data_IF_934426857524
#
_entry.id   IF_934426857524
#
_cell.length_a   1.000
_cell.length_b   1.000
_cell.length_c   1.000
_cell.angle_alpha   90.00
_cell.angle_beta   90.00
_cell.angle_gamma   90.00
#
_symmetry.space_group_name_H-M   'P 1'
#
loop_
_entity.id
_entity.type
_entity.pdbx_description
1 polymer ?
#
# COMPACT_ATOMS: atom_id res chain seq x y z
N UNK A 1 8.55 -0.10 2.59
CA UNK A 1 8.48 0.94 1.29
C UNK A 1 7.40 1.29 1.25
N UNK A 2 7.79 2.65 1.08
CA UNK A 2 6.28 3.67 1.17
C UNK A 2 6.25 4.31 -0.23
N UNK A 3 5.74 4.54 -1.68
CA UNK A 3 5.47 4.90 -2.42
C UNK A 3 4.81 6.09 -2.40
N UNK A 4 5.57 7.41 -2.54
CA UNK A 4 4.96 8.73 -2.29
C UNK A 4 5.70 9.52 -3.47
N UNK A 5 4.33 10.55 -3.35
CA UNK A 5 4.79 11.95 -4.36
C UNK A 5 6.13 12.81 -3.96
N UNK A 6 6.42 13.03 -4.17
CA UNK A 6 7.20 14.90 -3.83
C UNK A 6 6.72 15.78 -3.08
N UNK A 7 5.20 16.02 -4.09
CA UNK A 7 4.49 17.02 -2.60
C UNK A 7 3.87 16.37 -2.05
N UNK A 8 3.90 15.41 -0.91
CA UNK A 8 3.09 14.33 -0.28
C UNK A 8 4.33 14.58 1.24
N UNK A 9 4.73 15.59 1.86
CA UNK A 9 5.52 16.07 3.04
C UNK A 9 4.73 15.93 3.91
N UNK A 10 3.46 16.23 3.77
CA UNK A 10 2.46 15.66 5.02
C UNK A 10 2.48 14.48 5.41
N UNK A 11 1.93 13.55 4.28
CA UNK A 11 2.27 11.79 4.51
C UNK A 11 3.10 11.28 4.57
N UNK A 12 4.62 12.10 4.52
CA UNK A 12 5.71 11.49 4.80
C UNK A 12 5.55 11.86 6.22
N UNK A 13 5.50 12.77 6.79
CA UNK A 13 5.40 13.39 8.10
C UNK A 13 4.53 12.59 9.12
N UNK A 14 3.41 12.26 8.14
CA UNK A 14 2.04 11.24 9.08
C UNK A 14 2.93 9.79 9.53
N UNK A 15 3.10 9.21 8.51
CA UNK A 15 4.02 7.85 8.56
C UNK A 15 5.37 7.41 9.63
N UNK A 16 5.74 9.10 9.40
CA UNK A 16 6.95 9.36 10.53
C UNK A 16 6.70 8.86 12.10
N UNK A 17 5.30 10.01 12.25
CA UNK A 17 5.05 10.08 13.84
C UNK A 17 3.80 8.70 13.77
N UNK A 18 3.15 7.89 13.00
CA UNK A 18 2.12 7.20 13.39
C UNK A 18 3.81 5.91 13.38
N UNK A 19 4.98 5.69 12.99
CA UNK A 19 5.48 5.09 12.94
C UNK A 19 7.18 5.60 13.29
N UNK A 20 7.49 5.73 14.75
CA UNK A 20 8.61 6.68 15.00
C UNK A 20 9.74 5.59 14.76
N UNK A 21 11.25 5.81 14.67
CA UNK A 21 12.22 5.41 14.53
C UNK A 21 12.51 4.29 15.82
N UNK A 22 12.32 4.73 16.56
CA UNK A 22 12.53 3.50 18.12
C UNK A 22 11.47 2.31 17.99
N UNK A 23 10.35 2.86 17.36
CA UNK A 23 9.50 1.53 16.99
C UNK A 23 9.99 0.81 15.96
N UNK A 24 10.66 1.11 15.12
CA UNK A 24 10.64 0.65 13.47
C UNK A 24 12.13 -0.30 14.12
N UNK A 25 12.84 0.39 14.89
CA UNK A 25 14.36 -0.24 15.46
C UNK A 25 13.76 -1.37 16.09
N UNK A 26 12.73 -1.30 17.20
CA UNK A 26 12.69 -2.32 18.13
C UNK A 26 11.90 -3.31 17.52
N UNK A 27 11.74 -3.74 16.64
CA UNK A 27 11.18 -4.29 15.40
C UNK A 27 12.13 -4.89 14.41
N UNK A 28 12.79 -4.23 13.95
CA UNK A 28 13.89 -4.75 13.07
C UNK A 28 13.51 -4.13 11.66
N UNK A 29 12.67 -3.14 11.98
CA UNK A 29 12.23 -2.74 10.45
C UNK A 29 12.90 -1.56 9.78
N UNK A 30 12.76 -1.14 8.68
CA UNK A 30 13.48 -0.55 8.04
C UNK A 30 12.62 0.21 7.13
N UNK A 31 11.99 1.75 7.15
CA UNK A 31 11.16 1.92 6.30
C UNK A 31 12.19 3.40 5.37
N UNK A 32 11.69 3.55 3.75
CA UNK A 32 12.02 4.30 2.93
C UNK A 32 10.79 4.70 2.04
N UNK A 33 10.88 5.71 2.17
CA UNK A 33 9.69 6.40 1.01
C UNK A 33 10.42 6.40 -0.65
N UNK A 34 9.68 6.25 -1.76
CA UNK A 34 10.07 5.90 -2.60
C UNK A 34 9.19 7.33 -3.58
N UNK A 35 10.39 8.06 -3.84
CA UNK A 35 10.19 9.47 -4.74
C UNK A 35 10.30 9.37 -6.40
N UNK A 36 10.03 10.52 -6.90
CA UNK A 36 10.96 10.43 -8.41
C UNK A 36 11.66 11.67 -8.48
N UNK A 37 12.17 12.25 -9.21
CA UNK A 37 12.05 13.51 -9.96
C UNK A 37 11.14 14.47 -9.83
N UNK A 38 11.25 15.59 -9.57
CA UNK A 38 10.33 16.73 -9.65
C UNK A 38 10.05 17.24 -11.09
N UNK A 39 8.82 16.46 -11.11
CA UNK A 39 8.38 17.56 -12.97
C UNK A 39 9.15 18.88 -13.32
N UNK A 40 9.14 19.16 -14.38
CA UNK A 40 9.68 20.26 -14.79
C UNK A 40 8.43 21.48 -14.58
N UNK A 41 7.48 21.05 -14.93
CA UNK A 41 6.03 22.09 -14.83
C UNK A 41 5.80 22.12 -12.80
N UNK A 42 6.58 21.12 -12.55
CA UNK A 42 5.47 21.51 -11.09
C UNK A 42 7.13 22.72 -10.22
N UNK A 43 6.64 23.99 -9.90
CA UNK A 43 7.37 25.13 -9.54
C UNK A 43 6.99 25.43 -8.08
N UNK A 44 6.60 24.39 -7.27
CA UNK A 44 6.27 24.62 -5.93
C UNK A 44 7.23 24.05 -4.55
N UNK A 45 7.40 22.92 -5.24
CA UNK A 45 8.74 22.30 -5.07
C UNK A 45 10.06 22.05 -5.78
N UNK A 46 11.21 22.48 -4.38
CA UNK A 46 12.26 22.70 -4.85
C UNK A 46 13.06 21.35 -4.08
N UNK A 47 13.78 21.14 -5.26
CA UNK A 47 14.82 20.00 -4.89
C UNK A 47 15.58 19.73 -3.86
N UNK A 48 16.25 21.14 -3.38
CA UNK A 48 16.92 21.34 -1.65
C UNK A 48 15.68 20.99 -0.41
N UNK A 49 14.43 20.90 -0.64
CA UNK A 49 14.12 20.25 0.57
C UNK A 49 13.76 18.89 0.50
N UNK A 50 13.72 18.11 -0.39
CA UNK A 50 14.07 16.82 -0.43
C UNK A 50 14.73 16.59 -0.04
N UNK A 51 15.85 17.19 -0.48
CA UNK A 51 17.29 16.63 -0.24
C UNK A 51 17.72 16.76 1.27
N UNK A 52 16.67 18.10 1.98
CA UNK A 52 17.49 18.22 3.07
C UNK A 52 16.35 17.25 4.28
N UNK A 53 15.06 16.87 3.66
CA UNK A 53 14.18 15.99 4.13
C UNK A 53 14.75 14.45 4.23
N UNK A 54 15.89 14.27 3.38
CA UNK A 54 16.23 12.76 2.98
C UNK A 54 17.93 13.06 4.07
N UNK A 55 18.44 14.48 4.35
CA UNK A 55 19.42 14.30 5.05
C UNK A 55 19.10 14.16 6.75
N UNK A 56 17.87 14.50 7.01
CA UNK A 56 17.29 14.92 8.53
C UNK A 56 16.84 12.97 8.80
N UNK A 57 16.30 12.65 7.74
CA UNK A 57 15.64 11.36 8.34
C UNK A 57 16.52 10.34 8.02
N UNK A 58 17.17 10.51 6.52
CA UNK A 58 17.53 8.84 6.42
C UNK A 58 16.72 8.26 5.57
N UNK A 59 15.39 8.13 4.67
CA UNK A 59 14.16 7.35 4.70
C UNK A 59 13.93 7.67 3.10
N UNK A 60 14.79 8.18 2.23
CA UNK A 60 14.24 8.67 1.11
C UNK A 60 15.50 7.54 0.10
N UNK A 61 14.45 7.21 -0.73
CA UNK A 61 15.02 6.61 -1.92
C UNK A 61 14.61 7.58 -3.19
N UNK A 62 14.90 8.63 -3.77
CA UNK A 62 14.89 8.88 -5.06
C UNK A 62 15.49 8.44 -6.48
N UNK A 63 14.36 8.36 -7.20
CA UNK A 63 14.80 7.70 -8.83
C UNK A 63 14.99 9.03 -9.42
N UNK A 64 15.94 8.29 -10.59
CA UNK A 64 16.06 9.64 -12.00
C UNK A 64 14.90 10.05 -13.06
N UNK A 65 13.68 9.17 -13.06
CA UNK A 65 12.87 9.48 -13.64
C UNK A 65 11.71 10.68 -13.08
N UNK A 66 11.05 11.30 -13.63
CA UNK A 66 9.90 12.08 -13.26
C UNK A 66 8.67 11.70 -12.40
N UNK A 67 8.32 12.19 -11.55
CA UNK A 67 6.96 12.01 -11.03
C UNK A 67 5.72 11.77 -11.58
N UNK A 68 5.60 11.38 -11.75
CA UNK A 68 3.93 10.88 -12.69
C UNK A 68 3.53 9.32 -12.56
N UNK A 69 2.17 9.34 -12.26
CA UNK A 69 1.60 8.14 -12.19
C UNK A 69 1.77 6.97 -13.46
N UNK A 70 1.80 7.42 -14.40
CA UNK A 70 2.10 6.59 -15.42
C UNK A 70 3.62 5.83 -15.16
N UNK A 71 4.56 6.26 -14.38
CA UNK A 71 6.04 5.68 -14.27
C UNK A 71 5.62 4.97 -12.71
N UNK A 72 4.84 4.97 -12.07
CA UNK A 72 4.61 4.22 -10.82
C UNK A 72 4.99 2.54 -10.74
N UNK A 73 5.00 2.09 -11.84
CA UNK A 73 5.97 0.86 -11.43
C UNK A 73 6.71 0.77 -11.88
N UNK A 74 7.56 1.68 -12.32
CA UNK A 74 9.33 1.66 -12.41
C UNK A 74 9.89 2.26 -10.92
N UNK A 75 8.57 3.36 -10.09
CA UNK A 75 9.16 3.61 -8.87
C UNK A 75 9.00 2.05 -7.96
N UNK A 76 8.49 1.43 -8.30
CA UNK A 76 8.25 0.31 -7.39
C UNK A 76 9.40 -0.73 -7.67
N UNK A 77 9.24 -0.96 -9.23
CA UNK A 77 10.52 -1.79 -9.42
C UNK A 77 11.80 -1.14 -8.84
N UNK A 78 11.97 -0.29 -8.39
CA UNK A 78 13.11 0.61 -7.64
C UNK A 78 13.57 0.17 -6.21
N UNK A 79 12.09 0.32 -6.25
CA UNK A 79 12.13 0.02 -4.25
C UNK A 79 12.31 -1.58 -4.63
N UNK A 80 11.35 -2.12 -5.17
CA UNK A 80 11.71 -3.78 -4.72
C UNK A 80 13.28 -4.02 -4.74
N UNK A 81 13.77 -3.35 -6.15
CA UNK A 81 15.10 -3.71 -6.53
C UNK A 81 16.27 -3.27 -5.48
N UNK A 82 16.26 -2.00 -5.00
CA UNK A 82 16.85 -1.68 -3.71
C UNK A 82 16.48 -2.29 -1.99
N UNK A 83 15.47 -2.65 -2.06
CA UNK A 83 15.23 -3.59 -0.79
C UNK A 83 15.85 -5.27 -0.92
N UNK A 84 15.69 -5.99 -2.19
CA UNK A 84 16.34 -6.97 -2.50
C UNK A 84 18.01 -6.93 -2.62
N UNK A 85 18.13 -5.71 -2.83
CA UNK A 85 20.03 -5.77 -2.75
C UNK A 85 20.98 -5.58 -1.55
N UNK A 86 19.64 -4.65 -0.51
CA UNK A 86 20.64 -4.00 0.40
C UNK A 86 20.08 -4.82 1.87
N UNK A 87 18.91 -5.54 1.74
CA UNK A 87 18.41 -6.31 2.54
C UNK A 87 17.88 -7.70 2.26
N UNK A 88 19.09 -8.13 1.82
CA UNK A 88 18.31 -9.84 1.19
C UNK A 88 18.01 -10.66 2.53
N UNK A 89 18.89 -10.27 3.45
CA UNK A 89 18.33 -11.21 4.57
C UNK A 89 16.89 -11.09 5.27
N UNK A 90 16.35 -9.66 4.55
CA UNK A 90 14.69 -9.11 5.39
C UNK A 90 14.16 -10.27 5.06
N UNK A 91 13.10 -10.61 5.66
CA UNK A 91 12.01 -12.36 5.68
C UNK A 91 11.01 -11.44 4.45
N UNK A 92 10.82 -10.27 4.73
CA UNK A 92 9.85 -9.34 3.98
C UNK A 92 9.80 -8.22 3.54
N UNK A 93 9.17 -8.28 2.77
CA UNK A 93 9.24 -6.58 1.77
C UNK A 93 7.92 -6.40 2.01
N UNK A 94 7.36 -5.22 2.49
CA UNK A 94 5.89 -4.85 2.35
C UNK A 94 6.16 -3.48 1.81
N UNK A 95 5.47 -3.64 0.72
CA UNK A 95 4.96 -2.00 0.04
C UNK A 95 3.48 -1.40 -0.05
N UNK A 96 3.60 0.19 0.88
CA UNK A 96 2.39 0.69 1.09
C UNK A 96 2.06 2.00 0.33
N UNK A 97 1.29 2.50 -0.22
CA UNK A 97 0.95 3.71 -0.52
C UNK A 97 0.95 5.21 0.51
N UNK A 98 1.40 6.22 0.34
CA UNK A 98 1.39 7.21 1.31
C UNK A 98 0.39 8.07 2.23
N UNK A 99 -0.58 7.03 1.58
CA UNK A 99 -1.72 7.85 1.69
C UNK A 99 -2.91 5.99 2.57
N UNK A 100 -2.23 5.32 2.87
CA UNK A 100 -2.93 4.02 3.13
C UNK A 100 -2.21 3.97 5.02
N UNK A 101 -3.54 3.70 5.83
CA UNK A 101 -2.98 4.10 6.90
C UNK A 101 -2.84 2.39 7.29
N UNK A 102 -1.89 1.67 7.89
CA UNK A 102 -1.51 0.79 8.22
C UNK A 102 -1.13 -0.15 9.73
N UNK A 103 -1.48 -0.82 10.39
CA UNK A 103 -0.91 -1.54 11.51
C UNK A 103 0.49 -2.22 11.26
N UNK A 104 1.58 -1.65 11.68
CA UNK A 104 3.04 -2.37 11.40
C UNK A 104 3.11 -3.51 12.56
N UNK A 105 2.32 -3.56 14.01
CA UNK A 105 2.36 -4.57 15.13
C UNK A 105 1.33 -5.64 14.19
N UNK A 106 0.20 -5.24 13.95
CA UNK A 106 -0.77 -6.39 13.27
C UNK A 106 -0.54 -7.07 11.61
N UNK A 107 0.63 -6.11 11.48
CA UNK A 107 1.38 -6.63 9.72
C UNK A 107 2.22 -7.86 10.25
N UNK A 108 3.07 -7.46 11.56
CA UNK A 108 4.10 -8.48 11.96
C UNK A 108 3.54 -9.11 12.59
N UNK A 109 2.64 -9.17 13.51
CA UNK A 109 1.76 -10.24 14.06
C UNK A 109 1.37 -11.50 12.89
N UNK A 110 0.68 -10.75 12.01
CA UNK A 110 0.74 -11.70 10.39
C UNK A 110 1.35 -12.67 10.15
N UNK A 111 2.73 -11.82 9.58
CA UNK A 111 3.56 -12.20 9.23
C UNK A 111 4.67 -13.15 9.76
N UNK A 112 4.38 -13.13 10.94
CA UNK A 112 4.93 -13.87 12.07
C UNK A 112 4.43 -15.55 11.88
N UNK A 113 3.17 -15.36 12.04
CA UNK A 113 1.91 -16.59 12.07
C UNK A 113 2.07 -17.52 10.42
N UNK A 114 2.87 -16.66 9.78
CA UNK A 114 2.59 -16.76 8.51
C UNK A 114 3.40 -18.42 8.03
N UNK A 115 3.11 -19.47 7.61
CA UNK A 115 3.73 -20.12 7.04
C UNK A 115 3.77 -20.90 5.84
N UNK A 116 3.85 -19.47 4.97
CA UNK A 116 3.94 -19.54 3.67
C UNK A 116 5.22 -20.01 3.34
N UNK A 117 5.40 -20.75 2.09
CA UNK A 117 6.47 -21.23 1.36
C UNK A 117 6.82 -21.06 -0.12
N UNK A 118 8.06 -20.50 -0.55
CA UNK A 118 8.01 -20.18 -2.12
C UNK A 118 8.20 -19.02 -2.07
N UNK A 119 7.67 -18.39 -3.44
CA UNK A 119 7.69 -17.24 -4.08
C UNK A 119 6.06 -16.83 -4.04
N UNK A 120 5.28 -15.49 -3.29
CA UNK A 120 4.44 -15.12 -3.14
C UNK A 120 4.30 -13.37 -2.98
N UNK A 121 3.26 -13.11 -3.40
CA UNK A 121 2.63 -11.52 -2.86
C UNK A 121 1.20 -11.98 -2.32
N UNK A 122 1.20 -11.52 -1.21
CA UNK A 122 -0.07 -11.02 -0.17
C UNK A 122 -0.31 -9.91 -0.23
N UNK A 123 -2.31 -9.87 -0.28
CA UNK A 123 -2.40 -8.43 -0.16
C UNK A 123 -3.88 -8.34 -0.93
N UNK A 124 -4.87 -7.87 -1.09
CA UNK A 124 -5.91 -7.63 -1.07
C UNK A 124 -6.25 -7.90 -2.65
N UNK A 125 -6.81 -9.22 -2.57
CA UNK A 125 -7.10 -9.33 -4.49
C UNK A 125 -7.87 -8.85 -4.86
N UNK A 126 -7.60 -8.36 -6.40
CA UNK A 126 -8.98 -8.10 -6.66
C UNK A 126 -9.25 -9.16 -8.48
N UNK A 127 -10.28 -9.68 -8.10
CA UNK A 127 -10.57 -10.54 -9.59
C UNK A 127 -11.44 -9.88 -10.18
N UNK A 128 -12.08 -10.48 -11.81
CA UNK A 128 -13.00 -9.94 -12.18
C UNK A 128 -13.31 -8.31 -12.57
N UNK A 129 -12.08 -7.75 -12.54
CA UNK A 129 -11.85 -6.18 -12.99
C UNK A 129 -11.59 -5.91 -14.21
N UNK A 130 -12.51 -5.07 -14.59
CA UNK A 130 -12.64 -4.40 -16.48
C UNK A 130 -11.56 -3.39 -16.51
N UNK A 131 -11.27 -3.12 -17.03
CA UNK A 131 -10.04 -1.87 -17.42
C UNK A 131 -10.92 -0.38 -17.78
N UNK A 132 -10.57 0.18 -17.65
CA UNK A 132 -11.47 1.36 -17.28
C UNK A 132 -11.43 1.94 -18.74
N UNK A 133 -11.72 2.26 -19.39
CA UNK A 133 -12.38 3.08 -20.66
C UNK A 133 -12.78 4.15 -21.10
N UNK A 134 -12.59 4.74 -19.67
CA UNK A 134 -13.20 6.52 -19.91
C UNK A 134 -12.03 7.04 -19.78
N UNK A 135 -11.61 7.50 -21.01
CA UNK A 135 -10.12 8.39 -21.18
C UNK A 135 -10.31 9.75 -20.07
N UNK A 136 -10.95 10.55 -19.10
CA UNK A 136 -11.50 11.38 -18.08
C UNK A 136 -10.65 10.56 -17.05
N UNK A 137 -9.97 9.38 -16.53
CA UNK A 137 -9.69 8.93 -15.54
C UNK A 137 -8.19 8.45 -15.45
N UNK A 138 -7.28 9.43 -14.48
CA UNK A 138 -6.01 8.30 -14.12
C UNK A 138 -6.33 6.88 -14.22
N UNK A 139 -7.14 6.05 -14.64
CA UNK A 139 -7.09 4.52 -14.64
C UNK A 139 -7.22 4.38 -16.22
N UNK A 140 -7.63 5.15 -17.54
CA UNK A 140 -8.11 5.22 -18.37
C UNK A 140 -6.73 4.02 -19.25
N UNK A 141 -7.25 2.50 -19.58
CA UNK A 141 -6.07 1.94 -20.88
C UNK A 141 -7.34 1.71 -21.77
N UNK A 142 -6.40 2.26 -22.90
CA UNK A 142 -7.07 2.23 -24.45
C UNK A 142 -6.76 0.50 -24.75
N UNK A 143 -7.99 0.65 -25.71
CA UNK A 143 -7.73 -1.26 -26.32
C UNK A 143 -6.41 -1.28 -27.02
N UNK A 144 -5.29 -0.43 -27.24
CA UNK A 144 -4.43 -0.85 -28.18
C UNK A 144 -3.36 -1.19 -27.12
N UNK A 145 -3.14 -0.47 -25.66
CA UNK A 145 -2.59 -1.02 -24.34
C UNK A 145 -2.97 -2.29 -23.72
N UNK A 146 -5.03 -2.49 -24.01
CA UNK A 146 -5.30 -3.98 -23.38
C UNK A 146 -5.89 -3.98 -23.94
N UNK A 147 -6.52 -5.04 -25.08
CA UNK A 147 -7.50 -5.48 -25.74
C UNK A 147 -8.38 -6.38 -25.10
N UNK A 148 -8.02 -7.23 -24.16
CA UNK A 148 -9.27 -8.16 -23.21
C UNK A 148 -9.61 -6.88 -22.05
N UNK A 149 -11.16 -7.94 -22.00
CA UNK A 149 -12.04 -6.67 -21.65
C UNK A 149 -11.80 -7.14 -19.85
N UNK A 150 -11.60 -8.04 -19.12
CA UNK A 150 -11.03 -8.56 -17.58
C UNK A 150 -9.40 -8.82 -17.78
N UNK A 151 -8.80 -8.04 -16.23
CA UNK A 151 -7.55 -8.26 -16.14
C UNK A 151 -7.61 -9.56 -15.66
N UNK A 152 -6.22 -10.14 -15.42
CA UNK A 152 -5.87 -11.31 -14.39
C UNK A 152 -5.87 -10.87 -12.95
N UNK A 153 -6.18 -11.64 -12.27
CA UNK A 153 -6.17 -11.62 -10.66
C UNK A 153 -4.77 -10.85 -10.41
N UNK A 154 -5.00 -9.65 -9.68
CA UNK A 154 -3.68 -9.16 -8.89
C UNK A 154 -3.99 -7.96 -7.77
N UNK A 155 -3.33 -7.82 -6.36
CA UNK A 155 -3.64 -7.54 -5.74
C UNK A 155 -3.81 -5.70 -5.64
N UNK A 156 -4.54 -5.15 -4.67
CA UNK A 156 -4.72 -3.62 -4.56
C UNK A 156 -3.52 -3.18 -4.67
N UNK A 157 -3.10 -1.92 -4.82
CA UNK A 157 -1.62 -1.36 -4.72
C UNK A 157 -1.49 -0.90 -3.63
N UNK A 158 -2.98 -0.05 -2.55
CA UNK A 158 -2.42 0.31 -1.27
C UNK A 158 -1.79 -0.20 -0.20
N UNK A 159 -1.64 -1.77 -0.31
CA UNK A 159 -0.47 -2.87 0.27
C UNK A 159 -0.70 -3.79 0.40
N UNK A 160 0.92 -4.53 -0.20
CA UNK A 160 1.13 -5.66 -0.70
C UNK A 160 2.53 -5.98 0.05
N UNK A 161 2.48 -7.76 0.44
CA UNK A 161 3.51 -7.92 1.01
C UNK A 161 4.27 -9.44 0.31
N UNK A 162 5.75 -9.16 0.23
CA UNK A 162 6.07 -10.18 -0.87
C UNK A 162 7.54 -10.49 0.24
N UNK A 163 8.43 -11.30 -0.79
CA UNK A 163 9.60 -11.65 -0.38
C UNK A 163 10.86 -11.31 -0.96
N UNK A 164 11.96 -10.73 -0.42
CA UNK A 164 13.50 -10.31 -1.49
C UNK A 164 13.66 -11.54 -2.74
N UNK A 165 13.19 -12.41 -2.08
CA UNK A 165 13.45 -13.43 -3.38
C UNK A 165 12.62 -13.21 -4.41
N UNK A 166 11.48 -13.14 -4.12
CA UNK A 166 10.49 -12.97 -4.99
C UNK A 166 10.44 -11.85 -6.00
N UNK A 167 10.88 -10.74 -5.34
CA UNK A 167 11.14 -9.24 -5.50
C UNK A 167 12.15 -9.62 -6.54
N UNK A 168 13.20 -10.50 -6.67
CA UNK A 168 14.63 -10.44 -7.46
C UNK A 168 14.10 -10.83 -8.70
N UNK A 169 13.21 -11.58 -9.24
CA UNK A 169 12.55 -12.80 -9.87
C UNK A 169 11.81 -11.86 -10.15
N UNK A 170 10.18 -10.94 -10.53
CA UNK A 170 9.91 -9.82 -10.73
C UNK A 170 10.50 -8.90 -11.09
N UNK A 171 11.59 -8.67 -10.82
CA UNK A 171 12.60 -7.37 -11.33
C UNK A 171 13.47 -7.83 -12.44
N UNK A 172 13.61 -9.39 -12.69
CA UNK A 172 14.43 -9.81 -13.25
C UNK A 172 13.38 -9.68 -14.79
N UNK A 173 12.09 -10.54 -14.19
CA UNK A 173 11.46 -10.71 -15.62
C UNK A 173 10.86 -9.01 -16.47
N UNK A 174 10.33 -7.96 -15.50
CA UNK A 174 9.55 -7.42 -15.79
C UNK A 174 10.81 -6.33 -16.68
N UNK A 175 12.12 -6.82 -16.88
CA UNK A 175 12.84 -6.05 -18.17
C UNK A 175 12.42 -6.99 -19.45
N UNK A 176 12.07 -7.91 -19.55
CA UNK A 176 11.83 -9.12 -20.68
C UNK A 176 10.16 -8.60 -21.20
N UNK A 177 9.08 -8.22 -20.16
CA UNK A 177 7.94 -8.18 -20.15
C UNK A 177 7.59 -6.41 -20.61
N UNK A 178 6.26 -6.54 -22.10
CA UNK A 178 6.13 -4.90 -22.21
C UNK A 178 5.37 -4.18 -21.11
N UNK A 179 5.98 -3.06 -21.00
CA UNK A 179 5.40 -2.26 -20.04
C UNK A 179 3.86 -1.68 -19.81
N UNK A 180 3.44 -1.78 -18.61
CA UNK A 180 2.47 -1.40 -17.97
C UNK A 180 2.37 -0.31 -16.74
N UNK A 181 1.26 0.17 -17.31
CA UNK A 181 1.32 1.80 -16.33
C UNK A 181 0.88 1.91 -15.05
N UNK A 182 -0.07 0.60 -15.11
CA UNK A 182 -0.94 0.53 -13.60
C UNK A 182 -0.25 -0.31 -12.77
N UNK A 183 0.47 0.06 -12.02
CA UNK A 183 1.46 -0.83 -11.09
C UNK A 183 1.74 -2.47 -10.41
N UNK A 184 0.29 -1.68 -9.62
CA UNK A 184 -0.64 -3.03 -8.93
C UNK A 184 -0.92 -4.29 -10.17
N UNK A 185 -1.59 -3.75 -10.89
CA UNK A 185 -1.85 -5.13 -11.93
C UNK A 185 0.01 -5.49 -12.66
N UNK A 186 0.44 -4.32 -12.99
CA UNK A 186 2.27 -5.02 -13.81
C UNK A 186 2.83 -5.35 -12.75
N UNK A 187 2.85 -5.44 -11.34
CA UNK A 187 3.80 -5.86 -10.69
C UNK A 187 3.09 -7.51 -10.06
N UNK A 188 1.99 -7.39 -9.64
CA UNK A 188 1.21 -8.33 -9.19
C UNK A 188 0.23 -9.30 -9.74
N UNK A 189 -0.35 -8.73 -11.12
CA UNK A 189 -0.96 -9.56 -11.41
C UNK A 189 0.05 -10.11 -13.19
N UNK A 190 0.34 -9.23 -14.19
CA UNK A 190 1.22 -9.84 -14.86
C UNK A 190 2.21 -10.77 -14.37
N UNK A 191 3.23 -10.10 -13.51
CA UNK A 191 4.27 -10.60 -13.34
C UNK A 191 4.06 -12.03 -12.70
N UNK A 192 3.28 -12.09 -11.96
CA UNK A 192 2.47 -13.08 -11.05
C UNK A 192 2.33 -14.37 -11.71
N UNK A 193 1.96 -14.15 -12.83
CA UNK A 193 1.12 -14.65 -13.86
C UNK A 193 2.27 -15.44 -15.00
N UNK A 194 3.33 -14.73 -15.16
CA UNK A 194 4.36 -15.46 -15.90
C UNK A 194 5.26 -16.16 -14.92
N UNK A 195 5.42 -15.43 -14.07
CA UNK A 195 6.17 -16.53 -12.88
C UNK A 195 5.62 -17.62 -12.31
N UNK A 196 4.40 -17.74 -12.52
CA UNK A 196 3.26 -18.27 -11.48
C UNK A 196 3.67 -18.48 -10.25
N UNK A 197 4.06 -16.93 -9.55
CA UNK A 197 3.70 -16.42 -7.99
C UNK A 197 2.73 -16.52 -7.59
N UNK A 198 2.65 -17.55 -6.59
CA UNK A 198 1.46 -17.39 -5.71
C UNK A 198 0.96 -15.75 -4.98
N UNK A 199 -0.60 -15.37 -5.45
CA UNK A 199 -1.53 -14.80 -4.69
C UNK A 199 -1.61 -15.26 -3.28
N UNK A 200 -1.70 -14.54 -2.68
CA UNK A 200 -2.11 -15.01 -1.06
C UNK A 200 -3.43 -13.72 -0.37
N UNK A 201 -4.26 -13.75 -0.26
CA UNK A 201 -5.31 -13.44 0.23
C UNK A 201 -5.40 -12.80 1.80
N UNK A 202 -5.30 -11.37 2.22
CA UNK A 202 -5.66 -11.22 3.32
C UNK A 202 -6.27 -11.49 4.12
N UNK A 203 -6.62 -12.02 5.17
CA UNK A 203 -7.58 -12.35 5.97
C UNK A 203 -8.65 -11.90 5.88
N UNK A 204 -10.27 -12.39 5.96
CA UNK A 204 -11.33 -11.10 6.19
C UNK A 204 -11.37 -10.65 7.39
N UNK A 205 -11.78 -8.84 7.28
CA UNK A 205 -11.91 -7.83 7.89
C UNK A 205 -10.17 -7.25 8.25
N UNK A 206 -9.12 -7.63 7.57
CA UNK A 206 -8.06 -7.18 7.68
C UNK A 206 -7.60 -6.19 6.90
N UNK A 207 -8.60 -5.60 5.84
CA UNK A 207 -8.41 -4.63 4.82
C UNK A 207 -10.00 -3.40 4.87
N UNK A 208 -10.00 -2.43 4.98
CA UNK A 208 -10.96 -1.53 5.16
C UNK A 208 -11.04 -0.24 4.01
N UNK A 209 -12.07 -0.83 3.29
CA UNK A 209 -12.34 -0.10 1.94
C UNK A 209 -13.20 1.46 1.68
N UNK A 210 -13.21 1.12 3.05
CA UNK A 210 -14.13 2.58 3.11
C UNK A 210 -13.33 3.92 4.09
N UNK A 211 -13.52 5.01 4.65
CA UNK A 211 -12.66 5.24 5.49
C UNK A 211 -13.23 5.70 6.55
N UNK A 212 -14.90 5.48 6.64
CA UNK A 212 -15.41 5.61 7.56
C UNK A 212 -15.40 4.03 8.46
N UNK A 213 -15.33 3.33 8.24
CA UNK A 213 -14.78 1.89 9.22
C UNK A 213 -13.96 1.86 9.66
N UNK A 214 -12.55 2.40 9.07
CA UNK A 214 -11.61 3.03 9.47
C UNK A 214 -11.92 3.84 10.92
N UNK A 215 -12.58 5.03 10.88
CA UNK A 215 -13.10 5.57 11.83
C UNK A 215 -13.75 4.99 12.99
N UNK A 216 -14.82 4.33 12.55
CA UNK A 216 -15.49 3.30 13.34
C UNK A 216 -14.62 2.49 14.16
N UNK A 217 -12.94 1.82 13.65
CA UNK A 217 -12.57 1.07 14.01
C UNK A 217 -11.46 1.51 15.16
N UNK A 218 -11.18 2.99 14.83
CA UNK A 218 -10.69 3.46 15.98
C UNK A 218 -11.44 4.36 17.22
N UNK A 219 -12.64 4.60 17.09
CA UNK A 219 -13.69 5.01 17.59
C UNK A 219 -13.97 3.53 18.69
N UNK A 220 -13.77 2.70 18.14
CA UNK A 220 -14.42 1.50 19.05
C UNK A 220 -13.23 0.97 19.90
N UNK A 221 -11.89 1.40 19.21
CA UNK A 221 -10.57 1.13 20.23
C UNK A 221 -10.43 2.19 21.37
N UNK A 222 -10.55 3.26 21.33
CA UNK A 222 -10.09 4.56 21.76
C UNK A 222 -11.64 4.61 23.24
N UNK A 223 -12.64 4.38 22.48
CA UNK A 223 -13.78 4.83 23.55
C UNK A 223 -14.36 3.68 24.00
N UNK A 224 -14.55 2.31 23.17
CA UNK A 224 -14.71 1.12 23.69
C UNK A 224 -14.38 0.01 24.00
N UNK A 225 -13.14 0.33 23.99
CA UNK A 225 -11.85 -0.65 24.27
C UNK A 225 -12.53 -1.92 23.79
N UNK A 226 -12.48 -2.03 22.18
CA UNK A 226 -12.73 -3.16 21.26
C UNK A 226 -11.25 -3.08 20.28
N UNK A 227 -10.85 -4.15 20.16
CA UNK A 227 -9.99 -4.27 19.21
C UNK A 227 -10.56 -4.66 17.69
N UNK A 228 -9.51 -3.74 17.09
CA UNK A 228 -9.53 -3.96 15.65
C UNK A 228 -9.27 -4.52 15.08
N UNK A 229 -9.45 -6.03 14.34
CA UNK A 229 -8.62 -6.40 13.48
C UNK A 229 -7.96 -6.04 11.86
N UNK A 230 -8.33 -4.56 11.70
CA UNK A 230 -7.61 -4.20 10.24
C UNK A 230 -6.25 -4.06 10.51
N UNK A 231 -5.69 -4.41 9.29
CA UNK A 231 -4.13 -3.96 9.60
C UNK A 231 -4.37 -2.88 8.22
N UNK A 232 -4.87 -2.47 7.33
CA UNK A 232 -5.59 -1.99 6.06
C UNK A 232 -6.31 -0.59 5.94
N UNK A 233 -6.18 0.08 6.01
CA UNK A 233 -7.47 1.19 6.23
C UNK A 233 -7.46 2.32 4.96
N UNK A 234 -7.73 2.71 4.14
CA UNK A 234 -7.94 3.65 3.03
C UNK A 234 -8.61 5.15 3.26
N UNK A 235 -7.83 6.24 4.11
CA UNK A 235 -8.15 7.12 4.08
C UNK A 235 -8.70 7.75 3.47
N UNK A 236 -9.66 9.02 3.52
CA UNK A 236 -10.57 9.86 2.54
C UNK A 236 -9.58 10.43 1.60
N UNK A 237 -9.89 10.62 0.22
CA UNK A 237 -8.93 11.64 -0.66
C UNK A 237 -9.18 12.77 -0.33
N UNK A 238 -9.80 13.14 0.70
CA UNK A 238 -8.95 14.69 0.68
C UNK A 238 -7.92 14.51 1.31
N UNK A 239 -6.79 13.62 2.01
CA UNK A 239 -5.59 14.09 2.31
C UNK A 239 -5.68 14.22 4.07
N UNK A 240 -6.87 13.93 4.54
CA UNK A 240 -6.22 13.64 6.00
C UNK A 240 -5.44 13.02 6.77
N UNK A 241 -4.39 13.19 6.56
CA UNK A 241 -3.33 12.64 7.27
C UNK A 241 -3.31 12.12 8.65
N UNK A 242 -4.09 12.37 9.32
CA UNK A 242 -4.67 12.47 10.85
C UNK A 242 -4.99 11.08 11.31
N UNK A 243 -5.38 10.74 10.12
CA UNK A 243 -6.15 9.16 10.22
C UNK A 243 -4.79 7.86 10.33
N UNK A 244 -3.84 8.30 9.67
CA UNK A 244 -2.49 7.45 9.67
C UNK A 244 -2.12 7.19 10.97
N UNK A 245 -2.36 8.63 11.58
CA UNK A 245 -1.50 8.68 12.94
C UNK A 245 -2.20 8.01 14.30
N UNK A 246 -3.66 8.50 14.28
CA UNK A 246 -4.45 8.40 15.27
C UNK A 246 -5.13 6.58 15.09
N UNK A 247 -4.80 6.02 13.71
CA UNK A 247 -5.16 4.62 14.01
C UNK A 247 -3.83 3.79 14.62
N UNK A 248 -2.81 3.98 14.60
CA UNK A 248 -1.60 3.59 15.12
C UNK A 248 -1.95 4.25 16.54
N UNK A 249 -1.86 5.18 16.74
CA UNK A 249 -1.98 5.56 18.56
C UNK A 249 -3.31 4.94 18.73
N UNK A 250 -4.35 4.46 18.23
CA UNK A 250 -5.52 3.54 18.86
C UNK A 250 -4.78 2.25 19.18
N UNK A 251 -4.15 1.61 18.10
CA UNK A 251 -3.64 0.46 18.26
C UNK A 251 -2.89 0.08 19.55
N UNK A 252 -1.99 1.49 19.87
CA UNK A 252 -0.90 0.98 20.57
C UNK A 252 -1.33 1.33 22.23
N UNK A 253 -2.99 2.30 22.11
CA UNK A 253 -3.71 2.66 23.54
C UNK A 253 -4.50 1.28 23.86
N UNK A 254 -4.37 0.55 22.93
CA UNK A 254 -5.52 -0.70 22.69
C UNK A 254 -5.21 -1.88 23.46
N UNK A 255 -3.65 -2.09 24.18
CA UNK A 255 -3.02 -3.24 24.88
C UNK A 255 -3.95 -4.43 25.33
N UNK A 256 -5.23 -3.53 26.05
CA UNK A 256 -5.72 -4.27 26.99
C UNK A 256 -6.90 -4.12 26.11
N UNK A 257 -7.62 -4.02 25.17
CA UNK A 257 -8.89 -3.98 24.35
C UNK A 257 -9.24 -5.28 24.69
N UNK A 258 -10.72 -5.84 24.45
CA UNK A 258 -11.28 -7.52 24.41
C UNK A 258 -11.48 -7.60 22.68
N UNK A 259 -11.44 -8.50 22.23
CA UNK A 259 -11.49 -9.08 20.75
C UNK A 259 -12.91 -8.72 20.43
N UNK A 260 -13.01 -8.21 19.40
CA UNK A 260 -14.47 -7.88 18.79
C UNK A 260 -15.67 -9.72 18.32
N UNK A 261 -16.04 -9.29 18.74
CA UNK A 261 -17.49 -10.30 18.67
C UNK A 261 -17.74 -10.30 17.32
N UNK A 262 -18.32 -11.45 16.91
CA UNK A 262 -18.96 -11.57 15.66
C UNK A 262 -20.33 -10.75 15.31
N UNK A 263 -20.96 -10.09 16.69
CA UNK A 263 -22.53 -9.39 16.53
C UNK A 263 -22.02 -7.59 16.54
N UNK A 264 -20.38 -7.42 16.95
CA UNK A 264 -19.62 -6.28 16.83
C UNK A 264 -19.12 -6.18 15.32
N UNK A 265 -18.96 -7.11 14.42
CA UNK A 265 -18.25 -7.01 12.96
C UNK A 265 -18.48 -5.73 12.85
N UNK A 266 -17.48 -4.92 12.05
CA UNK A 266 -17.52 -3.69 11.81
C UNK A 266 -18.77 -3.30 10.41
N UNK A 267 -18.76 -4.37 9.58
CA UNK A 267 -20.04 -4.26 8.68
C UNK A 267 -21.75 -4.38 9.29
N UNK A 268 -21.91 -4.49 10.55
CA UNK A 268 -22.97 -4.54 11.15
C UNK A 268 -23.03 -3.69 12.16
N UNK A 269 -21.64 -2.88 12.92
CA UNK A 269 -22.09 -1.96 13.53
C UNK A 269 -21.53 -0.53 13.26
N UNK A 270 -20.92 -0.36 12.29
CA UNK A 270 -20.83 0.87 11.39
C UNK A 270 -21.28 1.41 10.07
N UNK A 271 -21.76 2.35 9.90
CA UNK A 271 -22.71 3.03 8.86
C UNK A 271 -20.91 3.06 7.73
N UNK A 272 -20.93 2.78 6.89
CA UNK A 272 -20.07 3.17 5.32
C UNK A 272 -20.79 3.55 4.56
N UNK A 273 -21.04 5.29 4.38
CA UNK A 273 -21.72 5.79 3.16
C UNK A 273 -21.25 5.39 1.96
N UNK A 274 -21.34 4.78 1.25
CA UNK A 274 -21.17 4.16 -0.25
C UNK A 274 -21.76 5.56 -0.97
N UNK A 275 -20.64 6.53 -1.13
CA UNK A 275 -20.90 7.42 -2.04
C UNK A 275 -20.88 6.40 -3.81
N UNK A 276 -21.85 5.81 -4.02
CA UNK A 276 -21.79 5.15 -5.54
C UNK A 276 -21.59 6.09 -6.76
N UNK A 277 -20.25 6.38 -6.81
CA UNK A 277 -19.42 6.76 -8.25
C UNK A 277 -19.64 5.71 -8.67
N UNK A 278 -20.44 6.38 -9.91
CA UNK A 278 -20.59 5.51 -11.19
C UNK A 278 -19.47 5.35 -12.01
N UNK A 279 -18.43 4.54 -11.46
CA UNK A 279 -17.31 4.74 -12.45
C UNK A 279 -16.23 3.69 -12.28
N UNK A 280 -16.26 2.49 -11.65
CA UNK A 280 -16.31 1.10 -11.61
C UNK A 280 -16.80 0.27 -11.14
N UNK A 281 -17.23 -0.43 -12.24
CA UNK A 281 -18.30 -1.94 -11.95
C UNK A 281 -17.85 -2.72 -11.13
N UNK A 282 -17.24 -2.38 -9.52
CA UNK A 282 -16.47 -3.15 -8.73
C UNK A 282 -18.19 -3.33 -7.66
N UNK A 283 -18.91 -3.88 -7.61
CA UNK A 283 -19.46 -4.57 -6.20
C UNK A 283 -18.70 -5.15 -4.91
N UNK A 284 -17.97 -4.32 -4.70
CA UNK A 284 -17.46 -4.51 -3.31
C UNK A 284 -18.38 -5.28 -2.20
N UNK A 285 -18.17 -6.07 -1.42
CA UNK A 285 -19.11 -7.12 -0.90
C UNK A 285 -17.96 -7.20 0.20
#
# INVERSE_FOLDING_TARGET
>A
MVTSDVGNDKLRSAHRRAMPKELLDSMNVIRIFLLAKIPPHEKSIEQNVIEEESRTFGDILQGSFWEHYRYLPIKALMGLQWAAINYDKASYIVKVDDDTAFSLEGTFKLLTNMKVKGDFFMGYILNNTEPVRDNRTKWYVSREEYAKDEFPPYLSGGFYVTTPNTARRVIKEAKNHPYFFLEDLFVTGFMTQVLNIKLIQLPKGFWLHYYELLKCCIDDMIFKRIMCDAIVGLPPDDGENDLIVTFNDAIRSCQNCSARTKEEALDKVCEAYVKVKHTLGEKYY
#
